data_IF_868173793290
#
_entry.id   IF_868173793290
#
_cell.length_a   1.000
_cell.length_b   1.000
_cell.length_c   1.000
_cell.angle_alpha   90.00
_cell.angle_beta   90.00
_cell.angle_gamma   90.00
#
_symmetry.space_group_name_H-M   'P 1'
#
loop_
_entity.id
_entity.type
_entity.pdbx_description
1 polymer ?
#
# COMPACT_ATOMS: atom_id res chain seq x y z
N UNK A 1 32.41 -17.48 21.19
CA UNK A 1 30.99 -17.72 21.21
C UNK A 1 30.51 -16.11 20.73
N UNK A 2 30.52 -16.18 19.44
CA UNK A 2 29.82 -14.60 18.66
C UNK A 2 28.68 -14.29 19.33
N UNK A 3 27.95 -13.46 20.29
CA UNK A 3 26.77 -13.16 20.15
C UNK A 3 25.85 -12.66 19.40
N UNK A 4 25.45 -13.63 18.60
CA UNK A 4 24.28 -13.24 17.35
C UNK A 4 23.28 -12.10 18.13
N UNK A 5 24.01 -10.65 17.56
CA UNK A 5 22.59 -9.91 18.10
C UNK A 5 21.83 -10.07 17.35
N UNK A 6 20.58 -10.27 18.33
CA UNK A 6 19.09 -10.97 17.64
C UNK A 6 18.28 -9.76 18.07
N UNK A 7 17.81 -9.18 16.91
CA UNK A 7 16.36 -8.14 16.84
C UNK A 7 15.92 -8.59 18.19
N UNK A 8 15.78 -8.20 19.13
CA UNK A 8 14.53 -8.71 20.36
C UNK A 8 13.22 -7.87 20.25
N UNK A 9 12.00 -8.77 21.01
CA UNK A 9 10.85 -8.76 21.06
C UNK A 9 10.61 -6.91 21.69
N UNK A 10 11.33 -6.75 22.81
CA UNK A 10 11.56 -5.32 22.69
C UNK A 10 11.50 -3.74 21.70
N UNK A 11 12.90 -4.05 21.18
CA UNK A 11 13.28 -3.43 19.59
C UNK A 11 11.91 -3.64 18.71
N UNK A 12 11.32 -4.42 18.58
CA UNK A 12 10.43 -4.81 17.64
C UNK A 12 8.81 -4.01 17.88
N UNK A 13 8.56 -4.22 18.88
CA UNK A 13 8.16 -3.52 19.70
C UNK A 13 7.32 -1.61 19.69
N UNK A 14 9.19 -1.43 20.57
CA UNK A 14 9.66 0.02 19.91
C UNK A 14 9.32 0.31 18.62
N UNK A 15 9.82 0.18 17.40
CA UNK A 15 9.71 0.12 16.06
C UNK A 15 8.02 0.06 16.06
N UNK A 16 7.02 -0.59 16.22
CA UNK A 16 5.81 -1.01 16.08
C UNK A 16 5.44 0.53 16.61
N UNK A 17 5.99 0.83 18.00
CA UNK A 17 4.71 1.70 18.39
C UNK A 17 5.43 3.02 18.14
N UNK A 18 6.50 3.30 17.52
CA UNK A 18 6.68 4.52 16.43
C UNK A 18 6.50 4.73 15.27
N UNK A 19 6.70 3.46 14.34
CA UNK A 19 5.74 3.91 12.99
C UNK A 19 3.96 4.07 13.42
N UNK A 20 3.37 3.67 14.50
CA UNK A 20 2.08 3.91 14.57
C UNK A 20 1.93 5.31 15.53
N UNK A 21 2.39 5.58 16.04
CA UNK A 21 2.57 7.12 16.56
C UNK A 21 2.55 8.03 15.39
N UNK A 22 3.50 7.81 14.26
CA UNK A 22 3.27 8.84 12.94
C UNK A 22 2.13 8.22 12.17
N UNK A 23 1.59 7.03 12.16
CA UNK A 23 0.28 6.84 11.48
C UNK A 23 -1.01 7.36 12.13
N UNK A 24 -1.08 7.39 13.58
CA UNK A 24 -2.09 8.16 14.19
C UNK A 24 -3.01 9.54 13.23
N UNK A 25 -2.53 10.53 12.82
CA UNK A 25 -2.87 11.68 12.39
C UNK A 25 -2.31 11.53 10.85
N UNK A 26 -1.22 10.94 10.30
CA UNK A 26 -1.37 10.75 8.97
C UNK A 26 -2.51 10.44 8.24
N UNK A 27 -2.69 11.74 7.24
CA UNK A 27 -3.97 12.00 5.91
C UNK A 27 -3.52 11.46 4.86
N UNK A 28 -2.26 12.02 4.60
CA UNK A 28 -1.34 11.48 2.91
C UNK A 28 -1.70 9.93 2.94
N UNK A 29 -2.80 9.64 1.59
CA UNK A 29 -2.40 8.08 1.70
C UNK A 29 -0.97 8.13 1.44
N UNK A 30 -0.15 8.47 0.45
CA UNK A 30 1.19 8.49 0.33
C UNK A 30 2.27 8.13 1.25
N UNK A 31 2.28 8.92 1.96
CA UNK A 31 2.88 9.00 3.77
C UNK A 31 2.54 7.66 4.39
N UNK A 32 1.01 7.44 4.45
CA UNK A 32 0.75 6.09 5.13
C UNK A 32 1.24 4.68 4.13
N UNK A 33 1.30 4.68 3.17
CA UNK A 33 1.68 3.52 2.89
C UNK A 33 3.06 3.44 2.52
N UNK A 34 3.96 4.83 2.47
CA UNK A 34 5.17 4.58 2.97
C UNK A 34 5.81 4.12 4.05
N UNK A 35 5.17 4.87 5.34
CA UNK A 35 5.30 4.56 6.71
C UNK A 35 5.31 2.68 6.99
N UNK A 36 4.12 2.22 6.34
CA UNK A 36 3.88 1.07 6.53
C UNK A 36 4.72 -0.18 6.01
N UNK A 37 5.25 0.56 4.53
CA UNK A 37 6.07 -0.36 3.96
C UNK A 37 7.63 0.02 4.14
N UNK A 38 7.81 1.16 5.19
CA UNK A 38 9.33 0.80 5.79
C UNK A 38 9.21 -0.11 7.06
N UNK A 39 8.08 0.30 7.75
CA UNK A 39 7.98 -0.61 8.71
C UNK A 39 8.12 -1.67 8.57
N UNK A 40 7.58 -2.94 7.58
CA UNK A 40 7.98 -4.22 7.24
C UNK A 40 9.37 -4.29 6.98
N UNK A 41 9.75 -3.18 6.02
CA UNK A 41 11.44 -3.41 6.05
C UNK A 41 12.20 -3.51 7.22
N UNK A 42 11.69 -2.57 8.39
CA UNK A 42 12.27 -2.39 9.61
C UNK A 42 12.28 -4.10 10.49
N UNK A 43 10.92 -4.43 10.07
CA UNK A 43 10.48 -5.69 10.66
C UNK A 43 10.68 -7.04 10.07
N UNK A 44 11.17 -7.23 9.02
CA UNK A 44 12.02 -8.03 8.35
C UNK A 44 13.77 -8.02 7.76
N UNK A 45 14.11 -6.61 8.59
CA UNK A 45 15.39 -6.87 8.30
C UNK A 45 16.06 -6.96 6.88
N UNK A 46 15.41 -6.03 5.79
CA UNK A 46 15.70 -6.17 4.72
C UNK A 46 16.11 -4.81 4.25
N UNK A 47 16.64 -4.69 2.65
CA UNK A 47 17.50 -3.90 2.32
C UNK A 47 16.34 -3.08 2.09
N UNK A 48 15.33 -3.18 1.06
CA UNK A 48 13.85 -2.94 0.43
C UNK A 48 12.75 -3.35 0.67
N UNK A 49 11.62 -2.53 0.87
CA UNK A 49 10.54 -2.88 1.01
C UNK A 49 9.69 -2.44 0.30
N UNK A 50 8.63 -3.03 -0.44
CA UNK A 50 7.60 -2.52 -1.66
C UNK A 50 5.94 -3.49 -0.87
N UNK A 51 5.02 -2.04 -1.14
CA UNK A 51 3.55 -2.72 -1.24
C UNK A 51 2.91 -2.57 -1.95
N UNK A 52 2.60 -3.76 -2.94
CA UNK A 52 1.36 -3.74 -3.96
C UNK A 52 0.27 -4.22 -3.65
N UNK A 53 -0.49 -3.07 -4.60
CA UNK A 53 -2.04 -2.74 -4.51
C UNK A 53 -2.46 -3.54 -5.80
N UNK A 54 -3.37 -4.76 -5.32
CA UNK A 54 -4.56 -5.37 -6.49
C UNK A 54 -5.64 -4.43 -6.97
N UNK A 55 -5.42 -4.04 -8.49
CA UNK A 55 -6.39 -3.01 -9.35
C UNK A 55 -7.06 -4.50 -9.62
N UNK A 56 -7.95 -4.71 -9.30
CA UNK A 56 -9.01 -5.78 -10.02
C UNK A 56 -9.02 -5.49 -11.45
N UNK A 57 -9.84 -3.50 -11.59
CA UNK A 57 -10.57 -3.24 -12.32
C UNK A 57 -9.88 -2.87 -13.88
N UNK A 58 -8.28 -2.83 -13.61
CA UNK A 58 -7.43 -2.74 -14.53
C UNK A 58 -6.49 -4.07 -14.70
N UNK A 59 -6.75 -5.13 -13.86
CA UNK A 59 -6.00 -6.35 -13.88
C UNK A 59 -4.47 -5.93 -13.78
N UNK A 60 -4.14 -5.18 -13.09
CA UNK A 60 -2.58 -4.89 -12.59
C UNK A 60 -2.43 -4.86 -11.26
N UNK A 61 -0.92 -4.51 -10.86
CA UNK A 61 -0.33 -4.10 -9.86
C UNK A 61 0.45 -3.19 -9.66
N UNK A 62 0.28 -2.11 -8.64
CA UNK A 62 0.96 -0.99 -8.63
C UNK A 62 1.61 -0.85 -7.29
N UNK A 63 2.71 -0.39 -6.91
CA UNK A 63 3.29 0.18 -6.00
C UNK A 63 4.06 1.62 -6.42
N UNK A 64 3.41 2.20 -4.86
CA UNK A 64 3.53 3.83 -4.80
C UNK A 64 5.78 3.12 -3.97
N UNK A 65 6.47 3.58 -5.03
CA UNK A 65 7.76 3.46 -4.98
C UNK A 65 7.94 3.96 -3.68
N UNK A 66 8.84 3.03 -2.20
CA UNK A 66 9.28 3.80 -1.56
C UNK A 66 10.53 4.72 -1.78
N UNK A 67 10.32 6.17 -0.67
CA UNK A 67 11.06 7.06 -1.27
C UNK A 67 11.64 7.62 -3.09
N UNK A 68 10.67 8.54 -3.23
CA UNK A 68 11.06 9.23 -4.65
C UNK A 68 11.25 8.36 -5.87
N UNK A 69 10.54 7.45 -6.24
CA UNK A 69 10.01 7.03 -7.60
C UNK A 69 8.35 7.02 -8.18
N UNK A 70 8.91 7.12 -9.26
CA UNK A 70 7.67 7.00 -9.95
C UNK A 70 6.12 5.52 -9.64
N UNK A 71 5.19 5.67 -9.55
CA UNK A 71 4.39 4.51 -9.49
C UNK A 71 4.90 3.01 -10.61
N UNK A 72 5.43 2.78 -10.33
CA UNK A 72 5.42 1.65 -11.20
C UNK A 72 4.34 0.42 -11.21
N UNK A 73 3.87 -0.06 -12.42
CA UNK A 73 2.79 -0.81 -12.72
C UNK A 73 3.34 -2.29 -13.38
N UNK A 74 2.66 -2.95 -12.50
CA UNK A 74 2.86 -4.55 -13.47
C UNK A 74 1.68 -5.24 -13.95
N UNK A 75 1.51 -5.72 -14.99
CA UNK A 75 0.18 -6.48 -15.44
C UNK A 75 0.47 -7.64 -14.27
N UNK A 76 -1.17 -8.48 -14.40
CA UNK A 76 -1.73 -9.64 -14.14
C UNK A 76 -0.90 -10.81 -14.67
N UNK A 77 -0.42 -11.70 -14.06
CA UNK A 77 0.22 -13.09 -14.77
C UNK A 77 1.28 -13.39 -14.43
N UNK A 78 2.15 -12.22 -13.83
CA UNK A 78 3.29 -11.77 -14.09
C UNK A 78 4.03 -12.11 -12.45
N UNK A 79 5.42 -12.92 -12.19
CA UNK A 79 6.13 -12.06 -10.86
C UNK A 79 5.92 -13.32 -9.45
N UNK A 80 6.20 -12.97 -8.69
CA UNK A 80 6.02 -13.19 -7.29
C UNK A 80 5.12 -12.83 -6.74
N UNK A 81 4.76 -11.33 -7.19
CA UNK A 81 4.17 -10.58 -6.31
C UNK A 81 2.27 -11.45 -6.98
N UNK A 82 2.22 -12.24 -8.05
CA UNK A 82 1.32 -12.59 -8.63
C UNK A 82 1.44 -14.00 -7.85
N UNK A 83 1.68 -14.53 -7.92
CA UNK A 83 2.42 -16.13 -7.52
C UNK A 83 1.45 -16.19 -6.35
N UNK A 84 1.97 -14.89 -5.18
CA UNK A 84 1.62 -14.64 -3.98
C UNK A 84 0.30 -14.45 -4.04
N UNK A 85 -0.07 -13.47 -4.58
CA UNK A 85 -2.04 -12.82 -4.82
C UNK A 85 -2.44 -13.74 -5.07
N UNK A 86 -2.11 -14.44 -5.54
CA UNK A 86 -3.53 -15.36 -6.38
C UNK A 86 -3.74 -16.62 -5.70
N UNK A 87 -2.37 -17.69 -5.40
CA UNK A 87 -1.91 -18.37 -4.48
C UNK A 87 -2.42 -18.21 -3.27
N UNK A 88 -2.69 -17.07 -2.65
CA UNK A 88 -3.14 -16.34 -1.49
C UNK A 88 -1.63 -17.41 -0.70
N UNK A 89 -0.50 -17.36 -0.81
CA UNK A 89 0.60 -17.76 -0.43
C UNK A 89 1.69 -17.05 0.01
N UNK A 90 2.44 -17.09 1.41
CA UNK A 90 3.42 -16.63 1.36
C UNK A 90 4.92 -16.89 0.97
N UNK A 91 5.62 -16.58 -0.21
CA UNK A 91 6.60 -17.17 -1.04
C UNK A 91 7.82 -16.46 -0.26
N UNK A 92 8.83 -17.37 0.10
CA UNK A 92 10.12 -17.08 0.22
C UNK A 92 11.09 -17.95 -0.73
N UNK A 93 11.76 -16.94 -1.15
CA UNK A 93 12.86 -17.15 -2.43
C UNK A 93 13.90 -16.75 -1.76
N UNK A 94 15.20 -17.28 -1.43
CA UNK A 94 16.68 -17.34 -1.09
C UNK A 94 17.75 -17.10 -2.56
N UNK A 95 16.83 -17.45 -3.62
CA UNK A 95 18.31 -17.32 -5.26
C UNK A 95 16.92 -17.07 -6.13
N UNK A 96 16.46 -16.06 -6.32
CA UNK A 96 15.72 -15.36 -7.13
C UNK A 96 16.04 -15.77 -8.41
N UNK A 97 17.43 -15.93 -8.87
CA UNK A 97 17.79 -16.10 -10.40
C UNK A 97 17.68 -17.46 -10.71
N UNK A 98 17.26 -18.72 -9.47
CA UNK A 98 17.31 -19.65 -10.12
C UNK A 98 15.34 -19.80 -10.04
N UNK A 99 14.71 -19.09 -9.02
CA UNK A 99 13.18 -19.16 -9.91
C UNK A 99 12.43 -18.59 -11.27
N UNK A 100 11.79 -19.57 -11.75
CA UNK A 100 11.47 -19.41 -12.52
C UNK A 100 10.14 -17.92 -12.92
N UNK A 101 9.63 -17.85 -11.77
CA UNK A 101 8.93 -16.69 -11.85
C UNK A 101 9.06 -15.76 -11.34
N UNK A 102 11.00 -14.96 -10.98
CA UNK A 102 11.70 -14.06 -11.14
C UNK A 102 11.87 -13.16 -12.20
N UNK A 103 11.56 -11.90 -12.69
CA UNK A 103 11.58 -11.35 -13.89
C UNK A 103 12.92 -10.52 -13.12
N UNK A 104 13.59 -10.55 -13.93
CA UNK A 104 15.13 -10.17 -13.52
C UNK A 104 15.42 -8.51 -14.24
N UNK A 105 14.16 -8.12 -14.56
CA UNK A 105 14.27 -6.38 -15.72
C UNK A 105 14.36 -5.64 -15.10
N UNK A 106 13.74 -5.47 -13.51
CA UNK A 106 14.04 -4.54 -12.72
C UNK A 106 15.78 -4.17 -12.54
N UNK A 107 16.19 -5.50 -12.10
CA UNK A 107 17.55 -5.65 -11.65
C UNK A 107 18.35 -4.87 -13.00
N UNK A 108 18.42 -5.91 -13.99
CA UNK A 108 19.15 -4.91 -14.95
C UNK A 108 18.70 -3.44 -15.49
N UNK A 109 17.92 -3.03 -15.44
CA UNK A 109 17.39 -1.28 -15.44
C UNK A 109 18.26 -0.75 -14.21
N UNK A 110 18.04 -1.20 -12.93
CA UNK A 110 18.87 0.20 -12.16
C UNK A 110 19.45 -0.51 -11.97
N UNK A 111 20.31 -1.47 -11.79
CA UNK A 111 21.83 -2.12 -11.39
C UNK A 111 21.59 -2.51 -9.75
N UNK A 112 20.13 -3.03 -9.54
CA UNK A 112 20.11 -3.46 -8.13
C UNK A 112 19.95 -5.01 -8.24
N UNK A 113 20.52 -5.69 -7.47
CA UNK A 113 20.59 -7.25 -7.23
C UNK A 113 19.47 -7.93 -5.97
N UNK A 114 18.54 -8.38 -6.73
CA UNK A 114 17.97 -9.10 -5.91
C UNK A 114 18.68 -10.43 -5.50
N UNK A 115 18.79 -10.74 -4.03
CA UNK A 115 19.43 -12.26 -3.38
C UNK A 115 18.25 -12.57 -2.91
N UNK A 116 17.59 -12.12 -2.18
CA UNK A 116 16.64 -12.86 -1.75
C UNK A 116 15.02 -12.29 -1.53
N UNK A 117 13.54 -12.78 -1.59
CA UNK A 117 12.74 -12.22 -1.38
C UNK A 117 11.75 -12.89 -0.13
N UNK A 118 10.95 -12.28 0.19
CA UNK A 118 9.49 -12.70 1.25
C UNK A 118 8.94 -11.34 0.62
N UNK A 119 7.67 -12.51 0.11
CA UNK A 119 6.59 -11.93 -0.32
C UNK A 119 5.27 -12.91 -0.04
N UNK A 120 4.57 -11.35 0.81
CA UNK A 120 3.38 -12.14 1.30
C UNK A 120 1.74 -11.52 0.88
N UNK A 121 0.52 -12.06 0.34
CA UNK A 121 -0.37 -11.34 0.65
C UNK A 121 -0.64 -10.52 1.74
N UNK A 122 -1.80 -9.78 1.54
CA UNK A 122 -2.13 -8.63 2.18
C UNK A 122 -3.46 -8.52 2.42
N UNK A 123 -3.96 -8.81 3.49
CA UNK A 123 -5.84 -9.10 2.83
C UNK A 123 -6.70 -7.88 4.41
N UNK A 124 -7.74 -7.68 3.87
CA UNK A 124 -8.49 -6.69 3.93
C UNK A 124 -9.18 -7.54 5.70
N UNK A 125 -10.32 -6.60 6.33
CA UNK A 125 -11.00 -7.58 7.67
C UNK A 125 -11.77 -8.49 7.39
N UNK A 126 -12.40 -8.45 6.11
CA UNK A 126 -13.16 -9.42 5.66
C UNK A 126 -12.52 -10.66 4.54
N UNK A 127 -10.57 -10.93 5.38
CA UNK A 127 -9.63 -12.02 3.91
C UNK A 127 -9.86 -11.60 2.51
N UNK A 128 -10.19 -10.65 1.82
CA UNK A 128 -10.05 -10.19 0.37
C UNK A 128 -8.56 -9.68 0.66
N UNK A 129 -8.10 -10.57 -0.28
CA UNK A 129 -6.40 -9.87 -0.76
C UNK A 129 -6.68 -8.76 -1.33
N UNK A 130 -5.90 -7.80 -0.99
CA UNK A 130 -5.80 -6.52 -1.53
C UNK A 130 -4.51 -5.76 -2.41
N UNK A 131 -3.56 -6.46 -1.78
CA UNK A 131 -2.19 -6.64 -2.46
C UNK A 131 -1.36 -7.51 -1.83
N UNK A 132 -0.02 -6.79 -1.92
CA UNK A 132 0.89 -7.83 -1.44
C UNK A 132 2.08 -7.00 -0.79
N UNK A 133 2.64 -7.47 0.41
CA UNK A 133 3.82 -7.12 0.32
C UNK A 133 5.06 -7.79 0.50
N UNK A 134 6.45 -6.96 -0.11
CA UNK A 134 7.88 -7.38 -0.57
C UNK A 134 8.60 -6.88 -0.15
N UNK A 135 9.32 -8.01 0.88
CA UNK A 135 10.47 -7.30 1.21
C UNK A 135 11.66 -8.04 0.61
N UNK A 136 12.79 -6.97 0.21
CA UNK A 136 13.94 -8.02 -0.43
C UNK A 136 15.17 -7.29 -0.03
N UNK A 137 16.00 -8.61 -0.31
CA UNK A 137 17.33 -8.92 0.73
C UNK A 137 17.65 -8.64 2.02
N UNK A 138 17.41 -9.75 2.13
CA UNK A 138 17.38 -10.21 3.76
C UNK A 138 18.79 -9.46 4.49
N UNK A 139 19.04 -9.11 5.23
CA UNK A 139 20.39 -8.02 6.45
C UNK A 139 20.74 -9.29 7.40
N UNK A 140 21.16 -9.31 8.08
CA UNK A 140 22.12 -10.10 8.66
C UNK A 140 22.09 -8.86 9.77
N UNK A 141 22.72 -9.17 11.21
CA UNK A 141 22.83 -8.06 12.33
C UNK A 141 23.87 -7.07 11.82
N UNK A 142 24.75 -7.62 11.55
CA UNK A 142 26.16 -6.98 10.67
C UNK A 142 26.06 -6.08 9.21
N UNK A 143 24.74 -5.87 8.71
CA UNK A 143 24.47 -5.90 7.67
C UNK A 143 25.33 -6.49 6.19
N UNK A 144 25.44 -7.93 6.70
CA UNK A 144 25.71 -8.87 5.48
C UNK A 144 24.53 -9.03 4.75
N UNK A 145 24.23 -9.78 3.84
CA UNK A 145 23.23 -10.46 2.87
C UNK A 145 23.19 -11.97 3.63
N UNK A 146 21.90 -11.87 3.85
CA UNK A 146 21.07 -12.75 5.04
C UNK A 146 20.24 -13.82 3.91
N UNK A 147 19.21 -14.39 4.69
CA UNK A 147 17.82 -15.52 4.05
C UNK A 147 17.00 -15.42 4.86
N UNK A 148 15.91 -15.29 4.62
CA UNK A 148 14.81 -15.33 4.99
C UNK A 148 14.08 -16.56 5.51
N UNK A 149 13.87 -16.41 6.69
CA UNK A 149 13.22 -17.73 7.27
C UNK A 149 11.56 -17.88 7.96
N UNK A 150 11.15 -18.96 8.37
CA UNK A 150 10.13 -18.75 9.63
C UNK A 150 9.62 -17.33 10.02
N UNK A 151 10.94 -16.94 11.20
CA UNK A 151 10.55 -16.10 12.15
C UNK A 151 10.56 -14.37 11.12
N UNK A 152 11.04 -14.59 9.96
CA UNK A 152 10.62 -13.18 9.44
C UNK A 152 9.38 -13.47 9.11
N UNK A 153 9.06 -14.68 8.13
CA UNK A 153 7.80 -14.35 7.98
C UNK A 153 6.60 -13.80 9.09
N UNK A 154 7.35 -14.05 10.10
CA UNK A 154 6.11 -14.46 11.30
C UNK A 154 6.01 -12.81 11.61
N UNK A 155 7.17 -11.61 11.73
CA UNK A 155 7.54 -10.28 11.77
C UNK A 155 6.67 -9.95 10.81
N UNK A 156 7.31 -10.39 9.73
CA UNK A 156 6.54 -9.47 7.98
C UNK A 156 5.13 -9.79 8.28
N UNK A 157 4.26 -11.00 9.17
CA UNK A 157 2.51 -10.88 8.94
C UNK A 157 2.35 -9.71 9.65
N UNK A 158 2.61 -9.32 11.11
CA UNK A 158 2.50 -8.38 11.77
C UNK A 158 2.19 -7.15 10.69
N UNK A 159 3.47 -6.71 10.40
CA UNK A 159 3.70 -5.31 9.21
C UNK A 159 2.15 -5.37 8.05
N UNK A 160 2.01 -7.18 7.80
CA UNK A 160 0.83 -6.74 6.14
C UNK A 160 -0.50 -7.02 7.32
N UNK A 161 -1.08 -7.43 8.66
CA UNK A 161 -2.16 -7.34 9.26
C UNK A 161 -2.40 -5.87 9.12
N UNK A 162 -0.87 -5.26 9.78
CA UNK A 162 -1.56 -3.75 9.81
C UNK A 162 -1.93 -2.83 8.83
N UNK A 163 -0.87 -3.29 7.91
CA UNK A 163 -0.92 -2.36 6.44
C UNK A 163 -2.52 -2.85 5.82
N UNK A 164 -2.81 -4.03 5.90
CA UNK A 164 -4.46 -4.22 5.43
C UNK A 164 -5.23 -3.22 5.77
N UNK A 165 -6.01 -3.53 7.33
CA UNK A 165 -6.37 -2.71 8.36
C UNK A 165 -6.18 -1.52 7.65
N UNK A 166 -5.20 -1.10 7.86
CA UNK A 166 -5.04 1.04 7.89
C UNK A 166 -5.25 0.96 6.54
N UNK A 167 -4.75 0.30 5.53
CA UNK A 167 -5.38 0.56 3.92
C UNK A 167 -6.81 0.27 3.86
N UNK A 168 -7.59 -0.47 4.21
CA UNK A 168 -8.60 -0.27 3.97
C UNK A 168 -9.95 0.49 4.98
N UNK A 169 -9.48 0.74 6.24
CA UNK A 169 -9.91 2.27 6.50
C UNK A 169 -10.03 3.28 6.04
N UNK A 170 -8.54 3.37 5.25
CA UNK A 170 -8.25 4.62 4.41
C UNK A 170 -9.25 4.44 2.95
N UNK A 171 -9.30 3.12 2.43
CA UNK A 171 -10.20 3.27 1.16
C UNK A 171 -11.62 3.53 1.60
N UNK A 172 -11.88 2.99 3.00
CA UNK A 172 -13.32 3.20 3.12
C UNK A 172 -13.78 4.52 3.53
N UNK A 173 -13.19 4.84 3.88
CA UNK A 173 -12.95 6.37 4.60
C UNK A 173 -13.01 7.90 2.88
N UNK A 174 -12.33 7.24 2.05
CA UNK A 174 -12.10 7.69 0.90
C UNK A 174 -13.19 7.62 0.22
N UNK A 175 -13.95 6.52 0.17
CA UNK A 175 -14.98 5.47 -0.56
C UNK A 175 -16.52 6.80 -0.07
N UNK A 176 -16.51 6.94 1.41
CA UNK A 176 -17.54 7.74 2.21
C UNK A 176 -17.64 9.53 1.30
N UNK A 177 -15.95 9.50 0.67
CA UNK A 177 -16.00 11.29 0.46
C UNK A 177 -16.43 11.10 -0.66
N UNK A 178 -16.88 10.47 -1.74
CA UNK A 178 -16.73 10.54 -3.16
C UNK A 178 -17.94 10.31 -3.51
N UNK A 179 -18.24 10.48 -4.62
CA UNK A 179 -19.98 9.63 -5.34
C UNK A 179 -19.48 8.55 -6.48
N UNK A 180 -20.11 7.81 -6.49
CA UNK A 180 -19.26 6.09 -7.04
C UNK A 180 -20.06 6.25 -8.51
N UNK A 181 -20.47 7.81 -8.80
CA UNK A 181 -21.22 7.94 -9.94
C UNK A 181 -20.39 8.36 -10.71
N UNK A 182 -19.70 9.70 -10.49
CA UNK A 182 -19.30 11.11 -11.33
C UNK A 182 -17.88 10.51 -11.13
N UNK A 183 -17.52 10.02 -9.61
CA UNK A 183 -16.34 10.28 -8.88
C UNK A 183 -16.09 11.41 -8.39
N UNK A 184 -16.43 12.23 -8.28
CA UNK A 184 -16.39 13.67 -7.65
C UNK A 184 -16.83 13.60 -5.94
N UNK A 185 -16.32 14.39 -5.39
CA UNK A 185 -16.23 14.78 -4.17
C UNK A 185 -17.73 15.00 -4.05
N UNK A 186 -18.54 14.18 -3.15
CA UNK A 186 -19.61 14.39 -2.63
C UNK A 186 -19.88 15.71 -1.26
N UNK A 187 -21.06 15.24 -1.22
CA UNK A 187 -21.54 16.48 -0.15
C UNK A 187 -20.64 16.52 1.39
N UNK A 188 -20.51 14.91 2.00
CA UNK A 188 -19.55 14.98 3.20
C UNK A 188 -18.39 15.45 2.78
N UNK A 189 -17.55 15.03 1.73
CA UNK A 189 -15.88 15.33 1.31
C UNK A 189 -15.98 16.86 1.10
N UNK A 190 -16.66 17.39 0.39
CA UNK A 190 -16.79 18.47 0.46
C UNK A 190 -16.55 19.81 1.53
N UNK A 191 -17.40 19.02 2.39
CA UNK A 191 -17.84 20.13 3.91
C UNK A 191 -16.25 19.54 4.46
N UNK A 192 -15.71 18.46 4.39
CA UNK A 192 -14.41 18.30 5.02
C UNK A 192 -13.24 19.03 4.41
N UNK A 193 -13.16 18.59 3.53
CA UNK A 193 -12.04 20.31 2.60
C UNK A 193 -12.69 21.34 2.15
N UNK A 194 -13.91 22.19 2.98
CA UNK A 194 -14.01 23.24 3.35
C UNK A 194 -13.38 23.09 4.79
N UNK A 195 -13.64 22.65 5.44
CA UNK A 195 -13.09 22.66 6.98
C UNK A 195 -11.99 22.52 7.26
N UNK A 196 -11.10 21.77 6.64
CA UNK A 196 -9.35 21.45 6.49
C UNK A 196 -8.71 22.86 5.87
N UNK A 197 -9.20 23.03 4.69
CA UNK A 197 -8.38 23.89 3.75
C UNK A 197 -8.42 25.71 3.59
N UNK A 198 -10.42 25.58 3.61
CA UNK A 198 -10.97 27.04 2.95
C UNK A 198 -11.59 27.81 4.26
N UNK A 199 -11.49 27.38 5.75
CA UNK A 199 -11.90 27.97 6.80
C UNK A 199 -10.70 28.31 7.76
N UNK A 200 -9.09 28.14 7.36
CA UNK A 200 -8.21 28.35 7.96
C UNK A 200 -7.64 29.56 7.64
N UNK A 201 -7.66 30.79 8.06
CA UNK A 201 -7.79 32.05 8.02
C UNK A 201 -5.69 32.50 7.31
N UNK A 202 -5.54 31.44 7.27
CA UNK A 202 -4.34 31.66 6.58
C UNK A 202 -4.02 30.94 5.24
N UNK A 203 -4.93 30.59 4.76
CA UNK A 203 -5.02 29.81 3.23
C UNK A 203 -5.71 30.87 2.50
N UNK A 204 -6.04 32.16 3.17
CA UNK A 204 -6.37 33.54 1.91
C UNK A 204 -7.70 33.16 1.50
N UNK A 205 -8.55 34.01 0.48
CA UNK A 205 -9.66 33.50 0.02
C UNK A 205 -9.69 32.74 -0.85
N UNK A 206 -11.21 32.08 -0.83
CA UNK A 206 -11.80 30.86 -1.59
C UNK A 206 -13.34 31.80 -2.36
N UNK A 207 -13.40 31.22 -3.44
CA UNK A 207 -14.68 31.28 -4.04
C UNK A 207 -15.71 29.78 -3.68
N UNK A 208 -16.97 30.18 -4.01
CA UNK A 208 -17.57 28.97 -4.26
C UNK A 208 -18.85 28.98 -5.52
N UNK A 209 -18.70 28.15 -6.34
CA UNK A 209 -19.76 28.40 -7.71
C UNK A 209 -20.98 27.17 -7.28
N UNK A 210 -22.01 27.25 -7.05
CA UNK A 210 -22.95 26.40 -7.47
C UNK A 210 -23.84 26.43 -8.76
N UNK A 211 -23.42 24.68 -9.30
CA UNK A 211 -24.42 25.01 -10.41
C UNK A 211 -25.50 23.68 -10.21
N UNK A 212 -26.39 24.08 -11.08
CA UNK A 212 -27.74 23.19 -10.95
C UNK A 212 -28.06 22.76 -12.24
N UNK A 213 -28.87 21.75 -12.93
CA UNK A 213 -29.82 21.44 -13.63
C UNK A 213 -30.86 21.93 -14.29
N UNK A 214 -31.46 23.08 -15.41
CA UNK A 214 -32.66 23.42 -15.10
C UNK A 214 -33.41 22.52 -15.99
N UNK A 215 -34.87 22.60 -15.13
CA UNK A 215 -35.67 21.14 -15.46
C UNK A 215 -35.37 19.70 -15.57
N UNK A 216 -34.09 19.42 -14.99
CA UNK A 216 -33.61 17.95 -14.75
C UNK A 216 -35.07 17.10 -14.46
N UNK A 217 -35.80 17.08 -13.92
CA UNK A 217 -36.79 16.46 -13.71
C UNK A 217 -37.36 16.15 -14.85
N UNK A 218 -37.75 17.18 -15.54
CA UNK A 218 -38.51 17.04 -17.21
C UNK A 218 -37.66 16.12 -18.14
N UNK A 219 -36.32 16.08 -18.13
CA UNK A 219 -35.58 15.29 -18.80
C UNK A 219 -35.66 13.73 -18.16
N UNK A 220 -35.37 13.75 -16.92
CA UNK A 220 -36.14 11.88 -16.60
C UNK A 220 -37.41 11.35 -16.65
N UNK A 221 -38.46 12.59 -16.55
CA UNK A 221 -40.05 12.18 -17.16
C UNK A 221 -40.35 11.81 -18.62
N UNK A 222 -39.23 12.38 -19.49
CA UNK A 222 -39.34 12.17 -20.94
C UNK A 222 -38.69 11.08 -21.02
N UNK A 223 -37.33 10.92 -21.01
CA UNK A 223 -36.37 10.20 -21.31
C UNK A 223 -36.06 9.21 -20.25
N UNK A 224 -36.77 8.67 -19.61
CA UNK A 224 -36.19 7.99 -18.25
C UNK A 224 -35.29 8.30 -17.03
N UNK A 225 -34.98 8.20 -15.42
CA UNK A 225 -33.98 7.86 -15.36
C UNK A 225 -32.41 7.81 -15.39
N UNK A 226 -32.26 6.35 -16.51
CA UNK A 226 -31.41 6.20 -17.02
C UNK A 226 -30.64 7.26 -18.08
N UNK A 227 -31.04 8.20 -18.19
CA UNK A 227 -31.17 9.38 -19.45
C UNK A 227 -30.86 10.38 -18.62
N UNK A 228 -30.69 10.73 -17.39
CA UNK A 228 -30.34 11.71 -16.60
C UNK A 228 -29.78 11.35 -15.47
#
# INVERSE_FOLDING_TARGET
MEQQITYSAEQMLEDIFLYMSQLVDEKDFSKVVSLLTDLGRVLAHSERASFWYWDAKHKQYWTLAAVGSDKITVPEGSGIIDASIQNKETIVINDPYQDERFNPAVDKQTGFVTKSILCMPVTNAKGKVIGAYQAINKLNADGTAGTFDEKDKKHLTLAAVYCGKTLESYLLDTEIRIDPLTGLTNRRGFYEFYEETVSDPQNGTASIIMCDIDFFKKVNDTYGHNAG
#
